data_IF_424487778673
#
_entry.id   IF_424487778673
#
_cell.length_a   1.000
_cell.length_b   1.000
_cell.length_c   1.000
_cell.angle_alpha   90.00
_cell.angle_beta   90.00
_cell.angle_gamma   90.00
#
_symmetry.space_group_name_H-M   'P 1'
#
loop_
_entity.id
_entity.type
_entity.pdbx_description
1 polymer ?
#
# COMPACT_ATOMS: atom_id res chain seq x y z
N UNK A 1 -35.70 -24.78 -14.54
CA UNK A 1 -36.37 -23.21 -15.12
C UNK A 1 -34.94 -22.60 -16.20
N UNK A 2 -34.89 -22.59 -17.35
CA UNK A 2 -33.74 -22.49 -18.18
C UNK A 2 -33.18 -21.06 -17.44
N UNK A 3 -31.47 -20.91 -17.50
CA UNK A 3 -30.90 -20.27 -16.76
C UNK A 3 -30.28 -19.36 -17.92
N UNK A 4 -30.33 -17.83 -18.03
CA UNK A 4 -29.47 -17.43 -19.27
C UNK A 4 -28.17 -17.25 -18.46
N UNK A 5 -27.19 -16.68 -19.61
CA UNK A 5 -25.72 -16.20 -19.22
C UNK A 5 -25.87 -14.85 -18.80
N UNK A 6 -25.15 -14.31 -18.34
CA UNK A 6 -25.37 -13.01 -17.97
C UNK A 6 -24.45 -12.16 -18.88
N UNK A 7 -23.44 -12.84 -19.46
CA UNK A 7 -22.76 -12.29 -20.39
C UNK A 7 -23.17 -11.79 -21.88
N UNK A 8 -23.44 -13.26 -22.20
CA UNK A 8 -24.11 -13.73 -23.97
C UNK A 8 -25.89 -13.26 -23.77
N UNK A 9 -26.38 -14.28 -22.87
CA UNK A 9 -28.13 -13.89 -22.74
C UNK A 9 -27.95 -15.66 -23.53
N UNK A 10 -27.41 -16.16 -23.86
CA UNK A 10 -27.68 -17.90 -24.11
C UNK A 10 -28.25 -18.42 -22.88
N UNK A 11 -28.87 -19.50 -23.81
CA UNK A 11 -29.86 -20.53 -22.45
C UNK A 11 -28.70 -21.62 -22.16
N UNK A 12 -28.33 -21.83 -20.54
CA UNK A 12 -27.48 -22.29 -20.33
C UNK A 12 -28.41 -23.74 -19.82
N UNK A 13 -27.87 -24.95 -20.46
CA UNK A 13 -28.56 -26.42 -20.33
C UNK A 13 -27.84 -26.33 -18.36
N UNK A 14 -28.49 -26.87 -17.70
CA UNK A 14 -28.22 -27.13 -16.30
C UNK A 14 -27.25 -27.80 -15.80
N UNK A 15 -26.87 -28.61 -16.30
CA UNK A 15 -25.31 -29.34 -16.11
C UNK A 15 -23.79 -28.32 -16.43
N UNK A 16 -23.95 -27.40 -17.03
CA UNK A 16 -22.97 -26.97 -17.76
C UNK A 16 -22.87 -25.33 -17.55
N UNK A 17 -23.71 -24.76 -16.17
CA UNK A 17 -24.04 -23.68 -15.60
C UNK A 17 -22.54 -23.52 -14.50
N UNK A 18 -21.56 -22.38 -15.12
CA UNK A 18 -20.97 -22.08 -13.91
C UNK A 18 -21.77 -21.02 -13.40
N UNK A 19 -20.78 -20.56 -12.48
CA UNK A 19 -21.32 -19.26 -11.17
C UNK A 19 -19.77 -18.73 -11.42
N UNK A 20 -20.19 -17.69 -11.70
CA UNK A 20 -19.47 -16.32 -11.01
C UNK A 20 -20.27 -15.03 -9.84
N UNK A 21 -19.59 -15.09 -8.84
CA UNK A 21 -19.82 -13.81 -7.74
C UNK A 21 -19.34 -12.61 -7.58
N UNK A 22 -20.10 -11.39 -7.95
CA UNK A 22 -19.55 -10.07 -8.00
C UNK A 22 -20.66 -9.58 -6.43
N UNK A 23 -19.88 -9.20 -5.27
CA UNK A 23 -20.37 -8.52 -4.05
C UNK A 23 -21.42 -9.86 -3.70
N UNK A 24 -22.58 -9.45 -3.23
CA UNK A 24 -23.30 -10.22 -2.55
C UNK A 24 -24.22 -10.91 -3.49
N UNK A 25 -24.25 -11.06 -4.86
CA UNK A 25 -24.91 -12.00 -5.97
C UNK A 25 -24.05 -12.68 -6.67
N UNK A 26 -24.60 -13.82 -7.11
CA UNK A 26 -24.11 -15.07 -7.46
C UNK A 26 -24.81 -15.34 -9.16
N UNK A 27 -24.19 -14.83 -10.20
CA UNK A 27 -24.93 -15.31 -11.67
C UNK A 27 -24.60 -16.60 -12.44
N UNK A 28 -25.68 -16.71 -13.61
CA UNK A 28 -25.02 -18.50 -14.02
C UNK A 28 -24.26 -17.90 -14.77
N UNK A 29 -23.52 -18.59 -15.78
CA UNK A 29 -22.57 -17.88 -16.75
C UNK A 29 -21.87 -19.18 -17.50
N UNK A 30 -22.16 -19.24 -19.33
CA UNK A 30 -21.72 -20.37 -20.10
C UNK A 30 -20.69 -20.67 -20.25
N UNK A 31 -20.17 -21.63 -20.29
CA UNK A 31 -18.36 -22.13 -19.84
C UNK A 31 -17.33 -21.17 -20.91
N UNK A 32 -17.89 -20.98 -22.05
CA UNK A 32 -17.25 -20.29 -23.15
C UNK A 32 -16.91 -18.56 -22.08
N UNK A 33 -17.91 -18.15 -21.88
CA UNK A 33 -17.85 -16.76 -20.76
C UNK A 33 -17.30 -16.49 -20.35
N UNK A 34 -16.81 -17.73 -18.63
CA UNK A 34 -16.54 -17.85 -17.69
C UNK A 34 -15.29 -18.44 -17.67
N UNK A 35 -14.86 -18.50 -19.35
CA UNK A 35 -13.27 -19.32 -19.56
C UNK A 35 -12.55 -17.43 -19.55
N UNK A 36 -13.20 -16.42 -20.64
CA UNK A 36 -13.46 -15.34 -20.85
C UNK A 36 -12.93 -14.52 -19.89
N UNK A 37 -13.96 -14.71 -18.87
CA UNK A 37 -14.49 -13.31 -17.40
C UNK A 37 -14.33 -14.20 -16.28
N UNK A 38 -14.00 -15.29 -16.26
CA UNK A 38 -14.05 -16.09 -15.03
C UNK A 38 -13.27 -15.41 -13.65
N UNK A 39 -11.79 -15.13 -14.39
CA UNK A 39 -10.45 -14.22 -13.76
C UNK A 39 -11.25 -13.04 -13.04
N UNK A 40 -12.00 -11.97 -13.91
CA UNK A 40 -12.09 -11.31 -13.47
C UNK A 40 -12.88 -10.57 -12.02
N UNK A 41 -12.60 -9.88 -11.11
CA UNK A 41 -12.78 -9.90 -9.65
C UNK A 41 -13.65 -7.99 -9.43
N UNK A 42 -14.36 -7.84 -8.62
CA UNK A 42 -14.40 -6.69 -8.03
C UNK A 42 -15.14 -5.68 -8.62
N UNK A 43 -14.59 -4.90 -9.29
CA UNK A 43 -15.21 -3.54 -10.06
C UNK A 43 -15.06 -3.88 -11.24
N UNK A 44 -13.67 -4.44 -11.63
CA UNK A 44 -13.76 -5.37 -13.05
C UNK A 44 -14.85 -5.90 -13.53
N UNK A 45 -15.08 -6.42 -12.45
CA UNK A 45 -15.93 -7.96 -12.91
C UNK A 45 -17.63 -6.98 -12.54
N UNK A 46 -17.80 -6.06 -11.95
CA UNK A 46 -19.41 -5.44 -12.20
C UNK A 46 -19.24 -4.37 -13.10
N UNK A 47 -18.39 -3.49 -13.41
CA UNK A 47 -18.31 -3.34 -14.52
C UNK A 47 -18.72 -3.49 -15.98
N UNK A 48 -18.67 -5.13 -16.01
CA UNK A 48 -18.38 -6.28 -16.96
C UNK A 48 -19.80 -5.96 -17.22
N UNK A 49 -20.58 -6.60 -15.90
CA UNK A 49 -21.99 -7.06 -15.82
C UNK A 49 -22.55 -6.19 -16.24
N UNK A 50 -22.18 -4.62 -15.59
CA UNK A 50 -23.30 -3.55 -16.30
C UNK A 50 -23.48 -3.16 -17.65
N UNK A 51 -22.13 -3.51 -18.14
CA UNK A 51 -21.83 -3.52 -19.73
C UNK A 51 -22.63 -4.33 -20.56
N UNK A 52 -22.99 -5.52 -19.91
CA UNK A 52 -24.20 -5.83 -20.99
C UNK A 52 -25.67 -5.72 -21.04
N UNK A 53 -25.89 -4.94 -19.85
CA UNK A 53 -27.68 -4.53 -19.54
C UNK A 53 -28.43 -5.42 -19.21
N UNK A 54 -27.84 -6.71 -18.76
CA UNK A 54 -29.14 -8.06 -18.15
C UNK A 54 -29.20 -8.28 -17.12
N UNK A 55 -28.12 -7.65 -16.47
CA UNK A 55 -28.57 -7.37 -14.98
C UNK A 55 -29.91 -6.83 -14.61
N UNK A 56 -30.85 -7.59 -13.40
CA UNK A 56 -31.28 -7.13 -12.45
C UNK A 56 -31.20 -6.27 -11.27
N UNK A 57 -29.68 -6.38 -11.22
CA UNK A 57 -28.66 -5.17 -10.13
C UNK A 57 -28.18 -4.35 -10.29
N UNK A 58 -28.54 -3.93 -11.37
CA UNK A 58 -27.92 -2.54 -12.07
C UNK A 58 -27.64 -1.56 -10.89
N UNK A 59 -28.36 -0.93 -10.21
CA UNK A 59 -28.26 -0.04 -9.12
C UNK A 59 -27.43 -0.75 -8.19
N UNK A 60 -27.24 -1.98 -7.61
CA UNK A 60 -26.28 -2.32 -6.53
C UNK A 60 -24.70 -2.41 -7.27
N UNK A 61 -24.32 -2.90 -8.73
CA UNK A 61 -23.33 -2.49 -9.25
C UNK A 61 -22.80 -0.77 -9.38
N UNK A 62 -23.83 -0.22 -9.26
CA UNK A 62 -23.04 1.40 -9.66
C UNK A 62 -23.17 2.03 -8.21
N UNK A 63 -23.82 1.48 -6.94
CA UNK A 63 -23.39 1.85 -5.67
C UNK A 63 -21.98 0.84 -5.67
N UNK A 64 -21.33 -0.18 -6.02
CA UNK A 64 -20.56 -0.98 -5.79
C UNK A 64 -19.42 -0.49 -6.37
N UNK A 65 -19.71 0.17 -7.27
CA UNK A 65 -18.21 0.42 -8.42
C UNK A 65 -18.03 2.33 -7.61
N UNK A 66 -18.82 2.92 -7.16
CA UNK A 66 -18.65 4.14 -6.79
C UNK A 66 -18.08 4.10 -5.27
N UNK A 67 -18.84 2.90 -4.23
CA UNK A 67 -17.84 2.91 -3.03
C UNK A 67 -16.44 2.40 -3.68
N UNK A 68 -16.06 1.62 -3.95
CA UNK A 68 -14.78 1.28 -4.40
C UNK A 68 -13.98 2.18 -5.01
N UNK A 69 -14.15 3.29 -5.69
CA UNK A 69 -13.69 4.28 -6.17
C UNK A 69 -13.50 5.11 -5.27
N UNK A 70 -14.22 5.74 -4.14
CA UNK A 70 -13.90 5.99 -2.88
C UNK A 70 -13.38 5.84 -2.26
N UNK A 71 -13.35 4.31 -1.95
CA UNK A 71 -12.42 3.73 -0.98
C UNK A 71 -10.76 3.81 -1.66
N UNK A 72 -11.20 3.71 -2.71
CA UNK A 72 -9.11 3.79 -3.30
C UNK A 72 -8.90 5.49 -3.18
N UNK A 73 -10.02 6.08 -3.93
CA UNK A 73 -9.74 7.79 -3.87
C UNK A 73 -9.31 8.02 -2.01
N UNK A 74 -9.53 7.83 -1.17
CA UNK A 74 -9.34 7.96 0.38
C UNK A 74 -8.11 7.21 1.05
N UNK A 75 -7.62 6.01 0.29
CA UNK A 75 -6.47 5.25 0.78
C UNK A 75 -5.18 6.38 -0.16
N UNK A 76 -5.88 6.06 -1.23
CA UNK A 76 -4.61 7.36 -2.02
C UNK A 76 -4.28 8.76 -1.33
N UNK A 77 -5.70 9.57 -1.19
CA UNK A 77 -5.08 10.55 0.02
C UNK A 77 -4.37 10.47 0.94
N UNK A 78 -5.14 9.91 2.01
CA UNK A 78 -4.01 9.06 3.04
C UNK A 78 -2.53 8.90 3.15
N UNK A 79 -1.91 8.36 1.74
CA UNK A 79 -1.25 7.70 1.54
C UNK A 79 0.07 8.99 0.82
N UNK A 80 -0.80 9.66 0.16
CA UNK A 80 0.00 11.34 0.32
C UNK A 80 0.23 12.37 0.97
N UNK A 81 -0.83 11.99 2.08
CA UNK A 81 -0.84 12.71 3.58
C UNK A 81 0.51 12.32 4.45
N UNK A 82 0.56 10.79 4.35
CA UNK A 82 1.94 10.11 5.14
C UNK A 82 3.18 10.78 4.33
N UNK A 83 3.15 10.89 3.26
CA UNK A 83 4.69 11.15 2.81
C UNK A 83 4.44 12.55 3.18
N UNK A 84 3.69 13.44 2.51
CA UNK A 84 4.11 15.09 2.77
C UNK A 84 4.45 14.88 4.35
N UNK A 85 3.68 14.37 5.26
CA UNK A 85 3.97 14.10 6.74
C UNK A 85 5.84 13.84 6.70
N UNK A 86 6.23 12.95 6.13
CA UNK A 86 7.42 12.22 6.14
C UNK A 86 8.40 13.26 5.94
N UNK A 87 8.47 14.05 4.34
CA UNK A 87 8.91 14.58 4.21
C UNK A 87 8.87 15.95 4.36
N UNK A 88 8.41 16.48 5.44
CA UNK A 88 8.25 17.82 6.21
C UNK A 88 9.16 17.31 7.49
N UNK A 89 9.06 16.02 7.97
CA UNK A 89 10.17 15.70 9.23
C UNK A 89 11.62 15.34 8.50
N UNK A 90 11.51 15.25 7.66
CA UNK A 90 12.87 14.60 7.09
C UNK A 90 13.22 15.19 5.85
N UNK A 91 13.46 16.65 5.90
CA UNK A 91 14.59 17.51 4.71
C UNK A 91 15.30 16.46 4.33
N UNK A 92 15.22 17.12 2.87
CA UNK A 92 16.02 16.49 1.72
C UNK A 92 17.72 17.54 2.07
N UNK A 93 18.59 16.88 2.18
CA UNK A 93 19.83 17.54 2.78
C UNK A 93 20.87 17.23 1.32
N UNK A 94 20.75 16.60 0.34
CA UNK A 94 21.53 16.61 -0.62
C UNK A 94 21.13 15.14 -1.65
N UNK A 95 22.14 14.79 -2.64
CA UNK A 95 22.14 13.80 -3.52
C UNK A 95 23.20 12.72 -2.42
N UNK A 96 22.71 11.44 -2.59
CA UNK A 96 23.26 10.22 -2.10
C UNK A 96 24.46 10.04 -2.61
N UNK A 97 25.66 10.09 -2.59
CA UNK A 97 27.18 9.67 -3.26
C UNK A 97 27.03 8.57 -4.07
N UNK A 98 26.13 7.37 -3.41
CA UNK A 98 26.01 6.28 -4.18
C UNK A 98 25.47 5.64 -5.23
N UNK A 99 24.52 6.85 -4.96
CA UNK A 99 23.38 6.72 -6.31
C UNK A 99 22.45 7.64 -6.88
N UNK A 100 23.19 8.96 -6.48
CA UNK A 100 22.51 10.09 -7.17
C UNK A 100 21.16 10.19 -6.56
N UNK A 101 20.21 9.56 -5.55
CA UNK A 101 19.38 9.78 -5.23
C UNK A 101 19.16 10.47 -4.21
N UNK A 102 18.22 11.05 -3.44
CA UNK A 102 17.99 12.49 -2.43
C UNK A 102 18.34 11.54 -1.35
N UNK A 103 19.23 12.51 -0.22
CA UNK A 103 19.34 11.86 1.01
C UNK A 103 18.01 12.95 2.12
N UNK A 104 17.63 12.34 3.22
CA UNK A 104 16.78 12.61 3.64
C UNK A 104 17.41 12.57 4.96
N UNK A 105 17.29 13.94 5.97
CA UNK A 105 17.80 14.21 7.63
C UNK A 105 16.58 13.42 8.12
N UNK A 106 17.50 12.29 9.35
CA UNK A 106 16.41 12.13 9.98
C UNK A 106 17.02 12.79 11.84
N UNK A 107 15.91 12.28 12.82
CA UNK A 107 16.23 13.02 14.13
C UNK A 107 17.32 12.38 14.71
N UNK A 108 17.96 13.50 15.75
CA UNK A 108 19.62 13.10 16.18
C UNK A 108 19.43 11.84 16.94
N UNK A 109 20.32 10.69 16.73
CA UNK A 109 20.17 9.76 17.43
C UNK A 109 21.71 9.17 18.71
N UNK A 110 21.19 9.49 19.74
CA UNK A 110 22.42 8.81 20.96
C UNK A 110 22.89 7.44 20.35
N UNK A 111 24.05 7.12 20.19
CA UNK A 111 24.81 6.14 20.23
C UNK A 111 25.45 5.89 21.41
N UNK A 112 25.53 4.66 22.20
CA UNK A 112 26.61 4.60 23.06
C UNK A 112 27.66 4.25 22.98
N UNK A 113 29.09 4.52 23.21
CA UNK A 113 30.54 4.19 23.47
C UNK A 113 30.90 3.27 24.64
N UNK A 114 30.72 1.83 24.22
CA UNK A 114 31.27 1.47 25.18
C UNK A 114 30.71 -0.10 25.37
N UNK A 115 31.66 -1.28 25.74
CA UNK A 115 30.75 -2.74 25.60
C UNK A 115 29.66 -2.47 27.17
N UNK A 116 28.44 -2.94 27.07
CA UNK A 116 28.02 -3.41 28.09
C UNK A 116 28.33 -4.68 28.87
N UNK A 117 28.73 -4.49 30.24
CA UNK A 117 29.46 -5.81 30.99
C UNK A 117 28.16 -6.12 31.81
N UNK A 118 28.20 -7.10 31.61
CA UNK A 118 27.11 -7.73 32.63
C UNK A 118 26.82 -7.57 33.83
N UNK A 119 27.96 -7.20 34.83
CA UNK A 119 27.86 -7.41 35.99
C UNK A 119 28.07 -5.95 36.74
N UNK A 120 28.42 -4.42 35.63
CA UNK A 120 28.26 -3.57 36.43
C UNK A 120 27.67 -2.46 35.57
N UNK A 121 26.50 -3.02 34.68
CA UNK A 121 25.73 -2.36 33.63
C UNK A 121 25.55 -0.62 34.31
N UNK A 122 25.10 -0.37 36.11
CA UNK A 122 24.79 0.98 35.65
C UNK A 122 25.86 2.15 35.90
N UNK A 123 27.06 1.64 36.48
CA UNK A 123 28.18 2.04 36.74
C UNK A 123 28.94 2.43 35.16
N UNK A 124 28.83 1.24 34.01
CA UNK A 124 29.35 1.81 33.06
C UNK A 124 28.33 2.94 32.13
N UNK A 125 27.37 2.53 32.60
CA UNK A 125 26.00 3.80 31.93
C UNK A 125 26.75 5.12 32.27
N UNK A 126 27.54 5.22 33.65
CA UNK A 126 28.06 6.62 34.16
C UNK A 126 29.47 6.60 33.33
N UNK A 127 29.90 6.21 32.64
CA UNK A 127 31.67 6.04 32.04
C UNK A 127 31.77 5.60 30.64
N UNK A 128 30.19 5.17 30.28
CA UNK A 128 30.32 4.94 28.79
C UNK A 128 29.86 6.43 28.03
N UNK A 129 30.59 6.71 27.62
CA UNK A 129 29.77 8.81 26.65
C UNK A 129 29.11 8.24 25.69
N UNK A 130 27.86 8.92 24.94
CA UNK A 130 27.43 8.59 24.26
C UNK A 130 27.95 9.89 23.29
N UNK A 131 27.62 9.43 21.74
CA UNK A 131 27.71 10.19 21.14
C UNK A 131 26.87 10.37 20.19
N UNK A 132 26.17 11.98 20.01
CA UNK A 132 24.97 12.13 19.06
C UNK A 132 25.33 12.36 18.11
N UNK A 133 24.74 11.79 16.88
CA UNK A 133 25.04 11.88 15.25
C UNK A 133 23.81 12.07 14.93
N UNK A 134 23.72 12.79 13.60
CA UNK A 134 22.69 12.65 12.80
C UNK A 134 21.98 11.88 11.62
N UNK A 135 21.75 11.03 11.42
CA UNK A 135 21.42 10.44 10.45
C UNK A 135 20.86 10.70 8.90
N UNK A 136 21.44 10.97 8.40
CA UNK A 136 21.11 11.13 6.75
C UNK A 136 20.98 9.98 6.04
N UNK A 137 19.71 9.56 5.58
CA UNK A 137 19.89 8.16 4.74
C UNK A 137 19.30 8.62 3.10
N UNK A 138 20.10 7.38 2.28
CA UNK A 138 19.40 7.86 1.44
C UNK A 138 18.01 6.81 0.70
N UNK A 139 16.81 7.50 0.48
CA UNK A 139 15.55 7.23 0.24
C UNK A 139 15.64 5.90 -0.81
N UNK A 140 16.58 6.11 -2.15
CA UNK A 140 16.19 4.70 -2.46
C UNK A 140 17.61 3.62 -2.32
N UNK A 141 18.84 4.18 -2.14
CA UNK A 141 19.42 2.72 -1.64
C UNK A 141 19.63 2.16 -0.88
N UNK A 142 19.17 3.37 0.73
CA UNK A 142 19.67 2.93 2.10
C UNK A 142 20.85 3.14 2.60
N UNK A 143 21.53 3.59 1.50
CA UNK A 143 22.92 4.21 2.11
C UNK A 143 22.52 5.61 2.94
N UNK A 144 23.35 5.41 4.37
CA UNK A 144 23.51 5.79 5.41
C UNK A 144 24.56 6.37 5.74
N UNK A 145 24.68 7.91 6.11
CA UNK A 145 26.13 8.69 6.72
C UNK A 145 25.15 9.24 8.32
N UNK A 146 25.96 9.37 8.86
CA UNK A 146 26.16 9.99 10.28
C UNK A 146 26.71 11.56 11.01
N UNK A 147 26.57 12.09 11.04
CA UNK A 147 26.66 13.28 10.87
C UNK A 147 26.96 13.83 12.59
N UNK A 148 27.85 14.78 13.38
CA UNK A 148 28.14 15.25 14.36
C UNK A 148 27.16 16.21 14.19
N UNK A 149 26.09 16.25 14.89
CA UNK A 149 25.54 17.96 14.94
C UNK A 149 26.83 19.23 15.57
N UNK A 150 26.06 20.04 14.84
CA UNK A 150 27.06 21.08 15.42
C UNK A 150 26.57 21.30 16.73
N UNK A 151 27.31 22.00 17.78
CA UNK A 151 26.95 22.12 18.93
C UNK A 151 25.75 23.23 19.03
N UNK A 152 26.21 24.60 18.52
CA UNK A 152 25.40 25.34 18.09
C UNK A 152 23.74 25.05 17.33
N UNK A 153 23.95 23.71 17.36
CA UNK A 153 22.31 23.46 16.78
C UNK A 153 21.90 22.40 17.84
N UNK A 154 22.01 21.77 18.49
CA UNK A 154 21.57 21.52 20.17
C UNK A 154 21.20 22.50 21.06
N UNK A 155 20.66 23.63 20.94
CA UNK A 155 20.23 24.58 22.10
C UNK A 155 19.04 25.47 21.92
#
# INVERSE_FOLDING_TARGET
>A
MAKNCIFCGEEIAAFTAKKITCGDYTMSVCPDCFDKYGGLKGMELAEKILATGRSRHEDYYRTFIDHSLKIRQEAEEREKKKEEEFNSRHPETGKCPKCGGPMLQYDPVSIKLGEETFLFSDLNRLMTGSLTVQPNRCKECGYTEFFTPNENELL
#
